data_IF_704117328959
#
_entry.id   IF_704117328959
#
_cell.length_a   1.000
_cell.length_b   1.000
_cell.length_c   1.000
_cell.angle_alpha   90.00
_cell.angle_beta   90.00
_cell.angle_gamma   90.00
#
_symmetry.space_group_name_H-M   'P 1'
#
loop_
_entity.id
_entity.type
_entity.pdbx_description
1 polymer ?
#
# COMPACT_ATOMS: atom_id res chain seq x y z
N UNK A 1 -47.13 26.74 -48.54
CA UNK A 1 -45.95 26.07 -48.69
C UNK A 1 -44.91 26.18 -48.60
N UNK A 2 -44.06 26.91 -47.52
CA UNK A 2 -42.68 27.70 -47.01
C UNK A 2 -42.39 27.24 -45.98
N UNK A 3 -41.51 26.68 -45.57
CA UNK A 3 -41.02 26.20 -44.57
C UNK A 3 -39.80 26.86 -44.32
N UNK A 4 -39.23 27.71 -43.71
CA UNK A 4 -38.69 28.09 -43.30
C UNK A 4 -37.37 27.07 -42.12
N UNK A 5 -36.11 26.98 -42.21
CA UNK A 5 -35.21 25.84 -41.61
C UNK A 5 -35.26 26.77 -39.96
N UNK A 6 -35.85 26.56 -38.95
CA UNK A 6 -35.30 26.94 -37.76
C UNK A 6 -33.76 26.19 -37.62
N UNK A 7 -33.11 27.17 -37.87
CA UNK A 7 -31.51 26.56 -37.45
C UNK A 7 -31.49 27.38 -35.84
N UNK A 8 -31.90 26.45 -34.81
CA UNK A 8 -31.06 26.05 -32.99
C UNK A 8 -30.18 26.07 -33.34
N UNK A 9 -29.63 27.16 -32.73
CA UNK A 9 -27.67 27.35 -32.46
C UNK A 9 -27.89 26.01 -31.20
N UNK A 10 -27.08 25.42 -31.34
CA UNK A 10 -26.54 24.47 -29.98
C UNK A 10 -26.18 25.44 -28.90
N UNK A 11 -26.92 24.62 -27.51
CA UNK A 11 -26.60 25.84 -26.45
C UNK A 11 -24.83 25.82 -25.88
N UNK A 12 -24.26 26.51 -26.00
CA UNK A 12 -23.12 27.24 -25.78
C UNK A 12 -22.28 25.87 -24.42
N UNK A 13 -21.10 25.32 -24.93
CA UNK A 13 -20.55 24.74 -24.20
C UNK A 13 -20.67 25.15 -22.45
N UNK A 14 -21.02 24.52 -21.93
CA UNK A 14 -21.02 24.60 -20.77
C UNK A 14 -20.13 23.40 -20.30
N UNK A 15 -19.05 24.38 -20.54
CA UNK A 15 -17.58 24.19 -20.20
C UNK A 15 -18.16 23.29 -18.31
N UNK A 16 -17.89 22.23 -18.52
CA UNK A 16 -17.85 21.47 -17.00
C UNK A 16 -16.99 21.92 -16.34
N UNK A 17 -16.89 22.06 -14.93
CA UNK A 17 -15.62 22.38 -14.37
C UNK A 17 -15.22 20.73 -14.64
N UNK A 18 -13.16 21.48 -14.65
CA UNK A 18 -12.53 20.16 -14.50
C UNK A 18 -13.28 18.98 -13.71
N UNK A 19 -13.60 17.85 -13.97
CA UNK A 19 -14.22 16.93 -12.87
C UNK A 19 -13.16 16.16 -11.96
N UNK A 20 -13.24 16.83 -11.15
CA UNK A 20 -12.20 16.97 -9.90
C UNK A 20 -12.19 15.27 -10.33
N UNK A 21 -10.15 14.57 -10.91
CA UNK A 21 -10.34 13.68 -11.26
C UNK A 21 -10.16 12.64 -10.11
N UNK A 22 -11.41 11.72 -10.25
CA UNK A 22 -12.03 10.80 -9.14
C UNK A 22 -10.30 9.82 -8.71
N UNK A 23 -10.12 9.94 -7.45
CA UNK A 23 -8.83 9.94 -6.51
C UNK A 23 -8.91 8.06 -6.92
N UNK A 24 -7.98 7.43 -7.58
CA UNK A 24 -7.87 6.09 -8.14
C UNK A 24 -8.02 5.55 -7.12
N UNK A 25 -8.42 4.12 -7.21
CA UNK A 25 -8.42 3.08 -5.88
C UNK A 25 -6.83 2.84 -5.69
N UNK A 26 -5.41 3.03 -6.26
CA UNK A 26 -3.95 2.93 -6.28
C UNK A 26 -3.84 3.98 -5.24
N UNK A 27 -4.49 5.46 -5.39
CA UNK A 27 -3.88 6.60 -4.16
C UNK A 27 -4.49 6.42 -3.28
N UNK A 28 -5.75 5.77 -3.12
CA UNK A 28 -6.76 5.49 -1.60
C UNK A 28 -5.78 4.36 -1.15
N UNK A 29 -5.21 3.28 -1.83
CA UNK A 29 -4.37 2.14 -0.86
C UNK A 29 -2.67 3.02 -0.91
N UNK A 30 -2.33 3.98 -0.84
CA UNK A 30 -1.07 4.35 -0.74
C UNK A 30 -0.54 4.69 -1.61
N UNK A 31 -0.60 3.98 -3.15
CA UNK A 31 -0.26 4.46 -4.31
C UNK A 31 1.11 3.67 -4.37
N UNK A 32 1.71 4.38 -5.45
CA UNK A 32 3.48 4.02 -6.33
C UNK A 32 4.19 3.86 -4.86
N UNK A 33 4.20 5.40 -3.95
CA UNK A 33 4.88 5.52 -3.11
C UNK A 33 5.02 4.82 -1.94
N UNK A 34 3.99 4.14 -1.40
CA UNK A 34 3.72 3.10 -0.41
C UNK A 34 4.08 1.88 -0.89
N UNK A 35 4.22 1.44 -1.87
CA UNK A 35 4.70 0.33 -2.13
C UNK A 35 5.81 -0.09 -2.35
N UNK A 36 6.75 1.53 -2.93
CA UNK A 36 8.31 0.85 -2.54
C UNK A 36 8.88 1.28 -0.55
N UNK A 37 7.81 2.11 0.00
CA UNK A 37 8.25 2.20 1.20
C UNK A 37 7.94 1.12 1.86
N UNK A 38 6.83 -0.23 1.50
CA UNK A 38 6.73 -1.11 2.25
C UNK A 38 8.06 -2.72 1.52
N UNK A 39 8.97 -2.18 0.38
CA UNK A 39 9.56 -2.76 -0.32
C UNK A 39 11.23 -2.13 0.18
N UNK A 40 11.56 -1.09 0.72
CA UNK A 40 12.87 -0.94 1.78
C UNK A 40 13.30 -1.40 2.46
N UNK A 41 12.73 -2.34 3.39
CA UNK A 41 12.98 -2.87 4.99
C UNK A 41 13.92 -4.43 4.54
N UNK A 42 12.83 -5.26 3.36
CA UNK A 42 13.22 -6.21 3.09
C UNK A 42 14.24 -6.68 2.46
N UNK A 43 14.38 -5.07 1.07
CA UNK A 43 15.45 -5.19 0.58
C UNK A 43 16.83 -5.05 1.18
N UNK A 44 16.93 -3.92 2.08
CA UNK A 44 17.79 -3.56 3.36
C UNK A 44 18.24 -4.88 3.64
N UNK A 45 17.15 -5.79 4.23
CA UNK A 45 17.68 -6.81 4.78
C UNK A 45 18.58 -7.77 4.31
N UNK A 46 17.89 -7.84 2.88
CA UNK A 46 18.81 -9.04 1.84
C UNK A 46 20.42 -8.26 1.36
N UNK A 47 20.16 -7.02 1.41
CA UNK A 47 21.40 -6.44 0.34
C UNK A 47 22.71 -6.10 2.16
N UNK A 48 21.81 -5.94 3.54
CA UNK A 48 23.15 -6.08 4.61
C UNK A 48 23.29 -7.47 4.91
N UNK A 49 22.20 -8.54 4.77
CA UNK A 49 22.79 -9.74 4.98
C UNK A 49 23.96 -10.17 4.16
N UNK A 50 23.73 -10.43 2.99
CA UNK A 50 25.03 -10.09 1.98
C UNK A 50 26.04 -9.56 2.15
N UNK A 51 25.88 -8.52 2.21
CA UNK A 51 27.25 -7.48 2.70
C UNK A 51 28.06 -7.70 3.52
N UNK A 52 27.27 -8.56 4.44
CA UNK A 52 28.36 -8.97 6.14
C UNK A 52 28.74 -10.38 5.80
N UNK A 53 28.31 -10.90 4.66
CA UNK A 53 29.09 -12.26 4.58
C UNK A 53 28.31 -13.57 5.07
N UNK A 54 26.51 -13.14 5.04
CA UNK A 54 25.65 -13.72 5.72
C UNK A 54 25.26 -13.50 6.72
N UNK A 55 25.54 -12.60 7.35
CA UNK A 55 25.08 -12.51 8.74
C UNK A 55 23.82 -12.08 9.19
N UNK A 56 22.95 -12.67 9.37
CA UNK A 56 21.66 -12.54 9.85
C UNK A 56 21.75 -11.18 11.37
N UNK A 57 22.55 -10.37 11.56
CA UNK A 57 23.02 -9.34 12.50
C UNK A 57 22.84 -8.20 11.22
N UNK A 58 23.91 -8.64 10.31
CA UNK A 58 24.02 -7.20 9.66
C UNK A 58 22.49 -6.97 8.70
N UNK A 59 21.90 -8.28 8.16
CA UNK A 59 20.54 -7.99 8.00
C UNK A 59 19.36 -7.33 8.76
N UNK A 60 19.21 -8.02 9.70
CA UNK A 60 18.28 -6.92 10.75
C UNK A 60 18.86 -5.95 11.10
N UNK A 61 20.12 -5.48 11.20
CA UNK A 61 20.64 -4.22 11.30
C UNK A 61 19.72 -2.98 10.43
N UNK A 62 20.60 -3.50 8.92
CA UNK A 62 19.89 -3.21 7.81
C UNK A 62 18.79 -2.74 7.39
N UNK A 63 17.76 -3.75 8.30
CA UNK A 63 16.10 -3.65 8.00
C UNK A 63 15.55 -2.92 8.64
N UNK A 64 16.31 -2.78 10.47
CA UNK A 64 15.52 -1.81 11.27
C UNK A 64 15.82 -0.40 10.56
N UNK A 65 17.36 -0.19 10.27
CA UNK A 65 17.85 1.49 9.89
C UNK A 65 16.54 1.75 8.91
N UNK A 66 16.82 0.64 7.58
CA UNK A 66 15.59 0.87 6.66
C UNK A 66 14.21 1.53 6.75
N UNK A 67 13.60 0.70 8.24
CA UNK A 67 12.26 0.49 8.22
C UNK A 67 12.17 1.75 9.18
N UNK A 68 13.00 2.13 10.15
CA UNK A 68 12.55 3.81 10.62
C UNK A 68 12.91 4.82 10.20
N UNK A 69 13.84 4.75 9.08
CA UNK A 69 14.15 5.75 8.55
C UNK A 69 12.67 5.90 7.12
N UNK A 70 12.26 5.12 6.70
CA UNK A 70 10.92 4.69 5.97
C UNK A 70 10.13 5.57 7.15
N UNK A 71 9.41 5.25 8.42
CA UNK A 71 8.49 5.65 8.80
C UNK A 71 8.84 7.23 10.06
N UNK A 72 10.33 7.28 10.01
CA UNK A 72 9.88 8.68 10.62
C UNK A 72 9.93 9.93 8.89
N UNK A 73 10.21 9.25 8.03
CA UNK A 73 9.45 9.69 6.65
C UNK A 73 8.50 10.25 6.33
N UNK A 74 7.47 8.75 6.84
CA UNK A 74 6.50 8.80 6.20
C UNK A 74 5.27 9.71 7.37
N UNK A 75 5.96 9.87 8.97
CA UNK A 75 5.81 10.86 10.28
C UNK A 75 5.87 11.77 9.53
N UNK A 76 6.94 12.25 9.29
CA UNK A 76 7.06 13.81 8.11
C UNK A 76 6.13 14.05 7.00
N UNK A 77 5.68 13.25 6.33
CA UNK A 77 4.68 13.83 5.38
C UNK A 77 3.01 13.76 6.10
N UNK A 78 2.86 13.62 7.70
CA UNK A 78 1.88 13.62 8.11
C UNK A 78 0.91 12.05 7.74
N UNK A 79 1.89 10.74 7.50
CA UNK A 79 0.71 10.17 7.63
C UNK A 79 0.37 9.69 9.33
N UNK A 80 -0.73 8.88 9.37
CA UNK A 80 -1.28 8.68 10.33
C UNK A 80 -0.46 7.73 11.59
N UNK A 81 0.21 8.38 12.50
CA UNK A 81 1.15 7.58 13.45
C UNK A 81 0.66 5.89 13.59
N UNK A 82 -0.22 5.68 13.62
CA UNK A 82 -0.80 4.26 14.34
C UNK A 82 -0.61 3.11 12.42
N UNK A 83 -0.68 3.99 11.64
CA UNK A 83 -0.43 3.35 10.42
C UNK A 83 1.20 3.17 10.12
N UNK A 84 2.12 3.78 10.84
CA UNK A 84 4.01 4.41 10.80
C UNK A 84 3.98 3.12 11.54
N UNK A 85 3.60 2.72 13.13
CA UNK A 85 3.80 2.27 14.34
C UNK A 85 3.31 0.74 13.67
N UNK A 86 2.03 0.86 13.06
CA UNK A 86 2.05 -1.13 12.68
C UNK A 86 2.97 -1.57 12.07
N UNK A 87 3.52 -0.72 10.81
CA UNK A 87 4.05 -0.66 9.92
C UNK A 87 5.63 -1.58 10.51
N UNK A 88 6.04 -0.62 10.92
CA UNK A 88 7.37 -0.89 11.77
C UNK A 88 7.32 -1.72 12.90
N UNK A 89 6.54 -2.14 13.68
CA UNK A 89 6.23 -3.39 14.06
C UNK A 89 6.41 -4.60 13.51
N UNK A 90 5.94 -4.09 11.94
CA UNK A 90 5.79 -5.58 11.51
C UNK A 90 7.44 -6.05 10.93
N UNK A 91 8.00 -4.94 10.50
CA UNK A 91 9.66 -4.99 10.64
C UNK A 91 10.34 -5.85 11.99
N UNK A 92 10.00 -4.70 12.66
CA UNK A 92 10.77 -5.47 14.40
C UNK A 92 10.44 -6.93 14.57
N UNK A 93 9.08 -7.39 14.13
CA UNK A 93 8.74 -9.20 14.36
C UNK A 93 9.55 -9.61 13.63
N UNK A 94 9.52 -9.47 12.69
CA UNK A 94 10.15 -10.18 11.36
C UNK A 94 11.79 -10.38 11.51
N UNK A 95 12.39 -9.12 12.04
CA UNK A 95 13.72 -8.76 13.08
C UNK A 95 13.98 -10.18 13.74
N UNK A 96 12.91 -10.11 14.85
CA UNK A 96 13.09 -10.30 15.99
C UNK A 96 13.13 -12.30 15.62
N UNK A 97 12.21 -12.12 14.74
CA UNK A 97 12.12 -13.92 14.04
C UNK A 97 13.09 -14.11 13.78
N UNK A 98 13.37 -14.26 12.74
CA UNK A 98 15.25 -13.94 11.96
C UNK A 98 16.46 -14.33 13.00
N UNK A 99 16.39 -13.17 14.01
CA UNK A 99 17.38 -13.37 15.23
C UNK A 99 17.18 -14.57 16.04
N UNK A 100 16.31 -15.07 16.06
CA UNK A 100 15.97 -16.11 17.37
C UNK A 100 15.89 -17.40 16.61
N UNK A 101 15.84 -17.69 15.10
CA UNK A 101 15.96 -19.26 14.47
C UNK A 101 17.07 -19.09 13.82
N UNK A 102 17.84 -17.56 13.42
CA UNK A 102 19.15 -17.69 12.76
C UNK A 102 19.36 -17.99 11.51
N UNK A 103 18.07 -17.98 10.66
CA UNK A 103 17.46 -18.16 9.82
C UNK A 103 17.53 -16.77 9.00
N UNK A 104 18.08 -16.59 7.71
CA UNK A 104 17.63 -15.32 7.20
C UNK A 104 16.15 -15.41 6.05
N UNK A 105 16.09 -16.64 5.79
CA UNK A 105 14.85 -16.81 5.29
C UNK A 105 13.66 -16.52 6.11
N UNK A 106 13.88 -16.62 7.27
CA UNK A 106 12.56 -16.16 7.98
C UNK A 106 11.52 -15.29 8.16
N UNK A 107 12.60 -14.10 8.19
CA UNK A 107 12.55 -12.69 7.80
C UNK A 107 11.45 -12.50 6.69
N UNK A 108 11.52 -13.41 5.40
CA UNK A 108 11.03 -13.45 4.46
C UNK A 108 9.48 -14.25 4.44
N UNK A 109 9.69 -15.58 5.06
CA UNK A 109 8.67 -16.12 5.46
C UNK A 109 7.70 -15.24 5.98
N UNK A 110 7.69 -14.46 7.05
CA UNK A 110 6.57 -13.65 8.29
C UNK A 110 6.12 -12.90 7.39
N UNK A 111 7.25 -12.09 6.02
CA UNK A 111 5.84 -11.52 4.97
C UNK A 111 5.21 -12.31 3.82
N UNK A 112 5.81 -13.48 4.06
CA UNK A 112 5.08 -14.10 2.50
C UNK A 112 3.81 -14.80 3.48
N UNK A 113 3.25 -15.31 4.36
CA UNK A 113 2.59 -15.59 5.24
C UNK A 113 1.23 -14.41 5.38
N UNK A 114 2.23 -13.59 5.90
CA UNK A 114 1.28 -12.28 5.90
C UNK A 114 0.13 -12.23 4.68
N UNK A 115 1.33 -12.05 3.76
CA UNK A 115 1.07 -11.50 2.06
C UNK A 115 -0.61 -12.73 1.77
N UNK A 116 0.02 -14.31 2.38
CA UNK A 116 -1.01 -15.21 1.46
C UNK A 116 -1.98 -15.34 2.64
N UNK A 117 -1.74 -14.95 3.89
CA UNK A 117 -3.21 -14.71 4.46
C UNK A 117 -3.84 -13.97 4.11
N UNK A 118 -3.22 -12.75 3.48
CA UNK A 118 -4.03 -11.54 3.14
C UNK A 118 -4.80 -11.83 1.70
N UNK A 119 -4.26 -12.81 1.18
CA UNK A 119 -4.83 -12.91 -0.34
C UNK A 119 -6.12 -14.02 -0.15
N UNK A 120 -5.76 -15.08 0.84
CA UNK A 120 -6.96 -16.20 1.39
C UNK A 120 -8.21 -15.31 1.56
N UNK A 121 -8.40 -14.25 2.85
CA UNK A 121 -9.09 -13.37 3.20
C UNK A 121 -9.62 -12.53 2.06
N UNK A 122 -9.02 -11.69 1.29
CA UNK A 122 -9.38 -11.53 -0.13
C UNK A 122 -10.49 -12.66 -1.03
N UNK A 123 -10.02 -13.79 -1.28
CA UNK A 123 -10.39 -14.89 -1.78
C UNK A 123 -11.67 -15.39 -1.24
N UNK A 124 -11.74 -15.88 0.07
CA UNK A 124 -13.01 -16.06 1.08
C UNK A 124 -14.10 -14.89 0.77
N UNK A 125 -13.92 -13.55 0.67
CA UNK A 125 -14.25 -11.98 0.82
C UNK A 125 -15.32 -12.85 -0.95
N UNK A 126 -14.10 -12.48 -2.19
CA UNK A 126 -15.27 -13.02 -3.06
C UNK A 126 -16.35 -14.40 -3.16
N UNK A 127 -15.60 -15.01 -2.74
CA UNK A 127 -16.98 -16.91 -3.00
C UNK A 127 -17.62 -16.15 -1.59
N UNK A 128 -17.71 -15.69 -0.94
CA UNK A 128 -19.04 -14.90 0.09
C UNK A 128 -19.99 -14.18 -0.91
N UNK A 129 -19.51 -13.62 -2.04
CA UNK A 129 -20.12 -12.39 -2.81
C UNK A 129 -20.36 -10.94 -2.05
N UNK A 130 -19.65 -11.23 -0.48
CA UNK A 130 -19.03 -9.64 0.41
C UNK A 130 -17.89 -9.58 -0.03
N UNK A 131 -18.15 -8.27 -1.13
CA UNK A 131 -16.77 -7.85 -1.52
C UNK A 131 -16.28 -6.74 -0.52
N UNK A 132 -15.32 -7.24 0.08
CA UNK A 132 -15.02 -6.49 1.40
C UNK A 132 -14.88 -4.96 0.97
N UNK A 133 -13.90 -5.28 -0.72
CA UNK A 133 -13.63 -3.90 -1.33
C UNK A 133 -14.80 -2.65 -1.53
N UNK A 134 -15.88 -3.59 -2.07
CA UNK A 134 -16.77 -2.89 -2.35
C UNK A 134 -17.33 -2.17 -1.28
N UNK A 135 -17.24 -2.87 -0.29
CA UNK A 135 -18.02 -1.88 1.59
C UNK A 135 -17.11 -1.24 2.67
N UNK A 136 -15.80 -1.26 2.35
CA UNK A 136 -14.71 -0.21 1.97
C UNK A 136 -14.39 1.26 1.41
N UNK A 137 -14.71 0.53 -0.06
CA UNK A 137 -14.71 1.70 -1.25
C UNK A 137 -15.70 2.77 -1.04
N UNK A 138 -16.91 1.91 -0.91
CA UNK A 138 -18.06 2.66 -0.99
C UNK A 138 -18.65 3.47 0.58
N UNK A 139 -17.90 3.00 1.56
CA UNK A 139 -17.91 3.20 2.97
C UNK A 139 -16.57 5.06 2.80
N UNK A 140 -15.53 4.62 1.85
CA UNK A 140 -14.37 5.56 1.68
C UNK A 140 -15.21 6.99 0.72
N UNK A 141 -16.36 6.57 -0.07
CA UNK A 141 -16.70 7.43 -0.88
C UNK A 141 -17.87 8.28 -0.70
N UNK A 142 -18.17 7.72 0.29
CA UNK A 142 -19.76 8.00 0.86
C UNK A 142 -21.11 7.64 0.23
N UNK A 143 -20.72 6.82 -0.75
CA UNK A 143 -22.25 5.82 -1.26
C UNK A 143 -22.99 5.03 0.09
N UNK A 144 -23.88 5.57 -0.09
CA UNK A 144 -24.64 5.05 1.19
C UNK A 144 -26.11 4.40 0.10
#
# INVERSE_FOLDING_TARGET
MTSTPEHTTPPADRAEPPAARPESLADLLGGRRGAVDATLPPVAFAVGWLATGQSIWGGVAAAVVAGAAVAGWRLRRGDRPRSVLIGLLAVCVAALIALRTGRAEDFFLVQLLSNAASALVWLVSIVVRWPLLGVVVGVALGQR
#
